data_IF_514790835576
#
_entry.id   IF_514790835576
#
_cell.length_a   1.000
_cell.length_b   1.000
_cell.length_c   1.000
_cell.angle_alpha   90.00
_cell.angle_beta   90.00
_cell.angle_gamma   90.00
#
_symmetry.space_group_name_H-M   'P 1'
#
loop_
_entity.id
_entity.type
_entity.pdbx_description
1 polymer ?
#
# COMPACT_ATOMS: atom_id res chain seq x y z
N UNK A 1 -6.63 -19.90 -6.63
CA UNK A 1 -5.44 -19.82 -6.49
C UNK A 1 -4.65 -21.00 -5.69
N UNK A 2 -4.74 -22.01 -6.40
CA UNK A 2 -4.67 -23.46 -5.82
C UNK A 2 -3.58 -24.16 -6.48
N UNK A 3 -2.54 -24.35 -5.34
CA UNK A 3 -1.10 -24.54 -6.81
C UNK A 3 0.49 -24.20 -6.34
N UNK A 4 0.46 -22.97 -5.75
CA UNK A 4 1.59 -22.02 -5.43
C UNK A 4 2.23 -22.58 -3.99
N UNK A 5 3.44 -23.73 -4.47
CA UNK A 5 4.86 -24.09 -3.53
C UNK A 5 4.90 -23.20 -2.55
N UNK A 6 4.62 -23.30 -0.88
CA UNK A 6 5.11 -22.78 0.03
C UNK A 6 6.11 -21.90 -0.08
N UNK A 7 6.93 -22.41 -0.60
CA UNK A 7 8.45 -22.06 -1.05
C UNK A 7 8.73 -20.69 -2.09
N UNK A 8 7.83 -20.83 -2.83
CA UNK A 8 7.65 -19.58 -4.12
C UNK A 8 7.15 -18.45 -3.47
N UNK A 9 5.94 -18.69 -2.47
CA UNK A 9 5.40 -17.37 -2.29
C UNK A 9 6.77 -16.77 -1.11
N UNK A 10 7.56 -17.26 -0.34
CA UNK A 10 8.15 -16.95 0.17
C UNK A 10 9.53 -15.74 -0.80
N UNK A 11 10.09 -16.91 -1.92
CA UNK A 11 10.74 -15.87 -2.90
C UNK A 11 9.66 -14.98 -3.67
N UNK A 12 8.58 -15.17 -3.92
CA UNK A 12 7.92 -13.82 -4.47
C UNK A 12 7.91 -12.58 -3.46
N UNK A 13 7.10 -12.88 -2.41
CA UNK A 13 7.44 -11.73 -0.97
C UNK A 13 8.47 -10.94 -0.75
N UNK A 14 9.76 -11.86 -0.88
CA UNK A 14 11.16 -11.16 -1.03
C UNK A 14 11.55 -10.72 -2.21
N UNK A 15 11.30 -11.07 -2.91
CA UNK A 15 11.14 -10.24 -4.56
C UNK A 15 10.84 -9.01 -4.83
N UNK A 16 9.56 -8.99 -3.93
CA UNK A 16 8.80 -7.62 -4.04
C UNK A 16 9.05 -6.60 -3.17
N UNK A 17 9.72 -6.92 -1.59
CA UNK A 17 10.43 -6.21 -0.24
C UNK A 17 11.99 -5.19 -1.20
N UNK A 18 12.81 -6.47 -2.25
CA UNK A 18 13.48 -5.66 -2.60
C UNK A 18 13.44 -4.30 -3.23
N UNK A 19 12.51 -4.26 -3.94
CA UNK A 19 12.20 -2.59 -4.49
C UNK A 19 11.99 -1.65 -3.28
N UNK A 20 11.29 -1.78 -2.38
CA UNK A 20 11.14 -1.70 -1.33
C UNK A 20 12.24 -1.24 -0.49
N UNK A 21 12.93 -1.73 0.01
CA UNK A 21 13.80 -1.75 0.59
C UNK A 21 14.94 -0.43 -0.13
N UNK A 22 15.51 -0.93 -1.79
CA UNK A 22 16.26 -0.35 -2.31
C UNK A 22 15.40 1.38 -2.45
N UNK A 23 14.06 1.57 -1.95
CA UNK A 23 13.46 3.13 -2.27
C UNK A 23 13.89 3.69 -1.21
N UNK A 24 13.44 3.14 0.28
CA UNK A 24 13.78 3.40 1.15
C UNK A 24 14.90 3.75 1.79
N UNK A 25 15.80 3.11 1.21
CA UNK A 25 17.54 3.46 1.35
C UNK A 25 17.74 4.41 0.28
N UNK A 26 17.70 5.11 -0.79
CA UNK A 26 17.81 5.91 -1.25
C UNK A 26 16.92 7.17 -0.82
N UNK A 27 15.80 7.26 -0.22
CA UNK A 27 15.13 8.04 0.56
C UNK A 27 15.49 8.60 1.84
N UNK A 28 16.34 7.79 2.53
CA UNK A 28 16.97 8.17 3.68
C UNK A 28 18.12 8.46 3.34
N UNK A 29 18.64 8.63 2.47
CA UNK A 29 19.87 9.23 1.55
C UNK A 29 19.41 10.47 1.53
N UNK A 30 18.74 10.94 0.16
CA UNK A 30 18.27 11.76 -0.34
C UNK A 30 17.25 13.00 0.09
N UNK A 31 16.22 12.62 1.26
CA UNK A 31 15.29 13.26 1.72
C UNK A 31 15.85 14.08 2.55
N UNK A 32 17.30 14.54 2.88
CA UNK A 32 17.64 15.54 3.51
C UNK A 32 17.91 16.84 2.44
N UNK A 33 17.87 16.72 1.35
CA UNK A 33 18.61 17.41 0.40
C UNK A 33 17.60 18.47 0.01
N UNK A 34 16.23 18.29 -0.26
CA UNK A 34 15.15 18.86 -0.96
C UNK A 34 13.85 18.37 -0.27
N UNK A 35 13.23 19.64 0.41
CA UNK A 35 11.80 18.95 0.84
C UNK A 35 10.86 18.77 -0.66
N UNK A 36 10.94 19.78 -1.49
CA UNK A 36 10.55 20.10 -2.69
C UNK A 36 10.15 18.36 -3.48
N UNK A 37 11.20 17.96 -3.63
CA UNK A 37 11.56 16.93 -4.69
C UNK A 37 11.15 15.78 -3.61
N UNK A 38 11.26 15.51 -2.19
CA UNK A 38 10.80 14.52 -1.42
C UNK A 38 8.67 14.90 -1.36
N UNK A 39 8.46 15.68 -1.08
CA UNK A 39 7.05 16.13 -1.51
C UNK A 39 6.67 15.65 -2.89
N UNK A 40 6.69 15.90 -3.98
CA UNK A 40 6.95 15.72 -5.57
C UNK A 40 6.67 14.09 -5.16
N UNK A 41 8.00 13.23 -4.25
CA UNK A 41 7.90 12.23 -4.70
C UNK A 41 6.91 11.47 -3.99
N UNK A 42 6.41 11.62 -2.61
CA UNK A 42 5.44 11.00 -1.72
C UNK A 42 4.08 11.33 -2.85
N UNK A 43 4.27 12.60 -2.88
CA UNK A 43 2.60 12.94 -3.98
C UNK A 43 2.54 11.36 -5.30
N UNK A 44 3.79 11.43 -5.47
CA UNK A 44 3.64 10.55 -6.79
C UNK A 44 3.72 8.91 -5.88
N UNK A 45 4.18 8.69 -5.00
CA UNK A 45 3.54 7.03 -4.26
C UNK A 45 2.26 6.81 -4.23
N UNK A 46 1.97 8.07 -3.43
CA UNK A 46 0.76 8.21 -2.36
C UNK A 46 -0.35 8.49 -4.02
N UNK A 47 -0.37 8.60 -5.13
CA UNK A 47 -1.23 8.51 -6.42
C UNK A 47 -1.05 7.07 -6.67
N UNK A 48 -0.14 6.66 -7.31
CA UNK A 48 0.00 5.61 -7.26
C UNK A 48 -0.33 4.29 -6.37
N UNK A 49 -0.33 4.52 -5.38
CA UNK A 49 -1.15 3.56 -4.01
C UNK A 49 -2.73 4.06 -4.66
N UNK A 50 -2.93 5.23 -4.78
CA UNK A 50 -4.75 5.11 -4.63
C UNK A 50 -4.85 4.55 -6.07
N UNK A 51 -4.21 4.49 -6.87
CA UNK A 51 -5.22 3.81 -8.44
C UNK A 51 -4.67 2.18 -8.17
N UNK A 52 -3.77 1.57 -7.23
CA UNK A 52 -3.89 0.66 -7.33
C UNK A 52 -4.79 -0.04 -6.53
N UNK A 53 -5.04 0.92 -5.43
CA UNK A 53 -6.02 0.29 -4.88
C UNK A 53 -7.55 0.19 -5.12
N UNK A 54 -7.99 1.42 -6.24
CA UNK A 54 -9.06 1.89 -6.61
C UNK A 54 -9.17 0.34 -7.75
N UNK A 55 -8.05 -0.18 -8.63
CA UNK A 55 -8.28 -0.71 -9.74
C UNK A 55 -7.36 -1.82 -8.97
N UNK A 56 -7.54 -1.88 -8.61
CA UNK A 56 -7.10 -4.15 -8.01
C UNK A 56 -7.88 -4.43 -6.48
N UNK A 57 -7.21 -3.73 -5.50
CA UNK A 57 -8.01 -4.13 -4.47
C UNK A 57 -9.32 -3.39 -4.38
N UNK A 58 -10.07 -2.51 -4.52
CA UNK A 58 -11.46 -2.63 -4.48
C UNK A 58 -12.35 -3.49 -4.79
N UNK A 59 -12.40 -3.60 -6.33
CA UNK A 59 -12.78 -4.29 -6.96
C UNK A 59 -12.52 -5.91 -6.49
N UNK A 60 -11.31 -6.51 -6.14
CA UNK A 60 -10.98 -7.98 -5.51
C UNK A 60 -11.59 -8.17 -4.17
N UNK A 61 -11.66 -7.10 -3.14
CA UNK A 61 -12.55 -6.74 -1.62
C UNK A 61 -13.93 -7.10 -2.10
N UNK A 62 -14.62 -6.37 -3.33
CA UNK A 62 -15.69 -7.26 -3.54
C UNK A 62 -16.27 -8.08 -4.06
N UNK A 63 -15.30 -8.75 -5.20
CA UNK A 63 -15.51 -10.19 -5.64
C UNK A 63 -15.41 -10.83 -4.40
N UNK A 64 -14.15 -11.22 -3.71
CA UNK A 64 -14.59 -11.92 -2.35
C UNK A 64 -15.35 -12.11 -1.27
N UNK A 65 -16.61 -10.91 -1.54
CA UNK A 65 -18.01 -10.82 -0.62
C UNK A 65 -19.09 -11.29 -1.06
N UNK A 66 -19.65 -11.67 -0.19
CA UNK A 66 -20.78 -12.46 -1.24
C UNK A 66 -21.93 -11.40 -0.75
N UNK A 67 -21.75 -10.72 0.21
CA UNK A 67 -22.51 -9.12 0.32
C UNK A 67 -21.75 -7.91 0.68
N UNK A 68 -22.39 -7.11 0.98
CA UNK A 68 -22.04 -5.20 1.05
C UNK A 68 -21.00 -5.53 2.44
N UNK A 69 -20.42 -6.63 3.05
CA UNK A 69 -18.99 -6.69 4.15
C UNK A 69 -17.70 -5.90 3.62
N UNK A 70 -17.92 -6.21 2.28
CA UNK A 70 -16.57 -5.83 1.61
C UNK A 70 -16.20 -4.21 1.22
N UNK A 71 -17.48 -3.36 1.51
CA UNK A 71 -17.53 -1.70 1.47
C UNK A 71 -17.65 -1.27 3.03
N UNK A 72 -18.27 -1.69 3.92
CA UNK A 72 -18.13 -2.14 5.11
C UNK A 72 -16.53 -1.95 5.73
N UNK A 73 -16.14 -2.87 5.42
CA UNK A 73 -14.56 -3.10 5.68
C UNK A 73 -13.62 -2.17 5.45
N UNK A 74 -13.87 -1.55 4.01
CA UNK A 74 -13.21 -0.66 3.69
C UNK A 74 -13.47 1.00 4.03
N UNK A 75 -15.22 0.99 4.53
CA UNK A 75 -15.15 2.26 5.24
C UNK A 75 -14.83 3.01 6.89
N UNK A 76 -14.63 0.94 7.43
CA UNK A 76 -14.24 1.10 8.97
C UNK A 76 -12.59 1.25 8.46
N UNK A 77 -11.75 0.04 7.84
CA UNK A 77 -10.37 0.88 7.91
C UNK A 77 -9.96 1.94 7.36
N UNK A 78 -10.80 2.73 6.42
CA UNK A 78 -10.49 4.32 6.41
C UNK A 78 -11.15 5.13 7.34
N UNK A 79 -11.78 5.09 8.53
CA UNK A 79 -12.31 6.11 9.34
C UNK A 79 -11.22 5.33 10.45
N UNK A 80 -10.93 3.93 10.84
CA UNK A 80 -9.54 3.84 11.70
C UNK A 80 -8.30 4.57 11.49
N UNK A 81 -8.12 4.26 10.08
CA UNK A 81 -6.47 5.30 9.57
C UNK A 81 -6.91 6.77 9.75
N UNK A 82 -7.59 7.08 9.69
CA UNK A 82 -8.08 9.05 9.87
C UNK A 82 -7.60 8.75 11.61
N UNK A 83 -8.99 8.07 12.29
CA UNK A 83 -8.70 8.11 13.57
C UNK A 83 -7.08 8.04 14.08
N UNK A 84 -6.58 6.93 13.70
CA UNK A 84 -4.87 6.57 14.24
C UNK A 84 -4.19 8.19 13.37
N UNK A 85 -4.69 8.64 12.53
CA UNK A 85 -3.61 9.57 12.18
C UNK A 85 -3.94 10.89 12.89
N UNK A 86 -4.92 11.77 13.59
CA UNK A 86 -5.65 12.61 14.22
C UNK A 86 -5.03 12.56 15.89
N UNK A 87 -5.20 11.13 15.81
CA UNK A 87 -4.03 10.47 17.53
C UNK A 87 -3.06 10.69 18.11
N UNK A 88 -1.96 10.96 16.53
CA UNK A 88 -0.47 11.23 16.36
C UNK A 88 -0.05 12.40 16.21
N UNK A 89 -0.91 13.32 15.97
CA UNK A 89 -0.40 14.73 15.91
C UNK A 89 -1.22 15.80 17.09
#
# INVERSE_FOLDING_TARGET
MGGIRRRNILTASLAAGIPTGIGAFLGALFGGISSTILALSLGFAAGAMLYITCDEMIPEAQKLSESHSGTYGIVIGALVGIAMSGLIH
#
